data_IF_692339372760
#
_entry.id   IF_692339372760
#
_cell.length_a   1.000
_cell.length_b   1.000
_cell.length_c   1.000
_cell.angle_alpha   90.00
_cell.angle_beta   90.00
_cell.angle_gamma   90.00
#
_symmetry.space_group_name_H-M   'P 1'
#
loop_
_entity.id
_entity.type
_entity.pdbx_description
1 polymer ?
#
# COMPACT_ATOMS: atom_id res chain seq x y z
N UNK A 1 -22.12 -8.87 24.02
CA UNK A 1 -22.72 -7.14 23.26
C UNK A 1 -21.65 -6.86 22.44
N UNK A 2 -22.55 -7.46 21.11
CA UNK A 2 -21.53 -6.98 20.12
C UNK A 2 -21.51 -5.16 19.56
N UNK A 3 -20.41 -5.23 19.77
CA UNK A 3 -19.96 -4.28 19.22
C UNK A 3 -19.69 -4.32 17.68
N UNK A 4 -20.46 -3.49 17.05
CA UNK A 4 -20.63 -3.06 15.68
C UNK A 4 -19.16 -3.17 15.00
N UNK A 5 -19.06 -4.49 14.03
CA UNK A 5 -18.10 -5.06 13.56
C UNK A 5 -17.95 -4.52 11.43
N UNK A 6 -19.32 -3.68 11.27
CA UNK A 6 -19.66 -3.66 9.80
C UNK A 6 -19.55 -1.68 9.52
N UNK A 7 -18.76 -1.49 9.19
CA UNK A 7 -19.48 -0.20 8.83
C UNK A 7 -19.71 0.87 9.08
N UNK A 8 -19.37 1.86 9.87
CA UNK A 8 -19.71 3.38 10.07
C UNK A 8 -18.61 3.85 10.94
N UNK A 9 -17.42 3.99 10.55
CA UNK A 9 -16.97 5.29 10.42
C UNK A 9 -17.02 6.51 9.64
N UNK A 10 -17.76 7.49 10.37
CA UNK A 10 -17.92 8.75 9.57
C UNK A 10 -17.06 9.21 8.53
N UNK A 11 -17.47 9.08 7.32
CA UNK A 11 -17.19 9.57 6.09
C UNK A 11 -17.01 10.88 6.16
N UNK A 12 -15.51 11.10 6.00
CA UNK A 12 -14.92 12.76 6.06
C UNK A 12 -15.36 13.17 4.98
N UNK A 13 -16.17 14.13 5.33
CA UNK A 13 -16.84 15.57 3.76
C UNK A 13 -15.22 16.11 3.53
N UNK A 14 -14.14 15.56 2.61
CA UNK A 14 -12.94 16.26 2.14
C UNK A 14 -13.83 17.45 1.24
N UNK A 15 -13.27 18.40 0.85
CA UNK A 15 -13.18 19.72 0.38
C UNK A 15 -12.06 19.62 -0.88
N UNK A 16 -12.19 20.17 -1.28
CA UNK A 16 -11.64 20.42 -2.76
C UNK A 16 -10.16 20.53 -2.82
N UNK A 17 -9.68 21.36 -1.90
CA UNK A 17 -8.36 21.70 -1.44
C UNK A 17 -7.96 20.39 -0.79
N UNK A 18 -8.35 19.35 0.13
CA UNK A 18 -8.19 18.40 0.73
C UNK A 18 -7.61 17.17 -0.52
N UNK A 19 -8.80 17.15 -1.27
CA UNK A 19 -8.47 16.42 -2.21
C UNK A 19 -7.72 16.55 -3.02
N UNK A 20 -7.32 17.81 -3.58
CA UNK A 20 -5.96 18.34 -4.47
C UNK A 20 -4.53 18.44 -3.96
N UNK A 21 -4.83 18.41 -2.16
CA UNK A 21 -3.07 17.78 -1.76
C UNK A 21 -3.41 16.24 -1.56
N UNK A 22 -4.46 15.56 -1.11
CA UNK A 22 -4.20 13.85 -1.30
C UNK A 22 -3.66 13.63 -3.05
N UNK A 23 -4.33 14.67 -4.20
CA UNK A 23 -3.45 14.07 -5.33
C UNK A 23 -2.07 14.86 -5.99
N UNK A 24 -1.96 15.81 -5.65
CA UNK A 24 -0.32 15.90 -5.22
C UNK A 24 0.35 14.91 -4.42
N UNK A 25 0.12 14.56 -3.37
CA UNK A 25 0.69 13.70 -2.54
C UNK A 25 0.76 11.96 -3.44
N UNK A 26 -0.48 11.63 -3.82
CA UNK A 26 -0.06 10.36 -4.77
C UNK A 26 0.55 10.32 -5.77
N UNK A 27 0.61 11.76 -6.69
CA UNK A 27 1.80 11.83 -7.64
C UNK A 27 3.49 11.33 -6.65
N UNK A 28 3.44 12.23 -5.57
CA UNK A 28 4.81 11.67 -5.21
C UNK A 28 4.44 12.62 -3.72
N UNK A 29 4.97 10.90 -2.64
CA UNK A 29 4.37 11.42 -1.44
C UNK A 29 6.06 12.18 -0.46
N UNK A 30 6.51 12.36 -0.87
CA UNK A 30 7.73 13.09 -0.57
C UNK A 30 8.00 14.37 -0.85
N UNK A 31 6.96 15.01 -1.54
CA UNK A 31 7.19 16.92 -2.14
C UNK A 31 6.90 17.09 -1.05
N UNK A 32 8.20 18.38 -0.92
CA UNK A 32 7.65 19.36 0.11
C UNK A 32 6.22 20.38 0.06
N UNK A 33 6.18 20.53 1.31
CA UNK A 33 4.94 21.60 1.34
C UNK A 33 4.47 22.82 0.91
N UNK A 34 5.98 23.21 0.57
CA UNK A 34 6.16 24.90 -0.30
C UNK A 34 5.45 24.55 -1.93
N UNK A 35 6.06 23.16 -2.33
CA UNK A 35 5.48 22.76 -3.78
C UNK A 35 3.95 22.53 -4.14
N UNK A 36 3.46 21.83 -3.09
CA UNK A 36 2.07 21.34 -3.55
C UNK A 36 1.38 22.44 -2.93
N UNK A 37 2.10 23.62 -1.70
CA UNK A 37 1.06 24.62 -1.65
C UNK A 37 0.96 25.50 -2.95
N UNK A 38 2.03 25.96 -4.15
CA UNK A 38 2.39 26.37 -4.98
C UNK A 38 0.81 25.89 -6.17
N UNK A 39 1.00 24.50 -6.10
CA UNK A 39 0.41 24.25 -7.18
C UNK A 39 -1.26 23.73 -6.68
N UNK A 40 -1.75 23.93 -5.46
CA UNK A 40 -2.79 24.05 -4.83
C UNK A 40 -3.95 25.40 -4.12
N UNK A 41 -2.85 26.42 -4.19
CA UNK A 41 -3.03 28.00 -4.49
C UNK A 41 -3.10 28.02 -2.97
N UNK A 42 -2.65 27.43 -1.65
CA UNK A 42 -2.40 27.81 -0.32
C UNK A 42 -1.04 28.25 0.66
N UNK A 43 -1.01 27.94 1.50
CA UNK A 43 0.31 28.48 2.58
C UNK A 43 1.19 27.34 2.62
N UNK A 44 2.17 27.25 3.04
CA UNK A 44 2.99 25.92 2.86
C UNK A 44 2.37 25.66 4.28
N UNK A 45 2.46 26.24 5.04
CA UNK A 45 1.81 26.18 6.81
C UNK A 45 -0.08 25.66 6.36
N UNK A 46 -0.24 26.17 5.76
CA UNK A 46 -2.07 25.83 5.35
C UNK A 46 -1.73 23.77 4.90
N UNK A 47 -1.03 23.85 3.91
CA UNK A 47 -0.66 22.64 3.44
C UNK A 47 -0.59 22.03 4.61
N UNK A 48 0.32 21.75 5.30
CA UNK A 48 1.05 20.80 6.07
C UNK A 48 -0.14 20.75 7.41
N UNK A 49 -0.90 21.56 7.52
CA UNK A 49 -1.76 21.43 8.41
C UNK A 49 -2.81 20.62 8.27
N UNK A 50 -2.95 20.62 6.94
CA UNK A 50 -3.99 19.87 5.95
C UNK A 50 -3.67 18.51 6.07
N UNK A 51 -2.65 18.34 5.46
CA UNK A 51 -1.87 16.76 5.54
C UNK A 51 -1.60 15.89 7.31
N UNK A 52 -1.23 16.83 8.46
CA UNK A 52 -1.69 16.80 9.37
C UNK A 52 -2.95 15.96 9.78
N UNK A 53 -4.03 17.02 9.54
CA UNK A 53 -5.64 16.67 9.63
C UNK A 53 -5.81 15.23 8.61
N UNK A 54 -5.50 15.25 7.76
CA UNK A 54 -6.09 13.68 6.66
C UNK A 54 -5.00 12.29 7.66
N UNK A 55 -3.58 12.73 7.78
CA UNK A 55 -3.12 11.70 8.73
C UNK A 55 -3.66 11.09 10.03
N UNK A 56 -4.22 12.60 10.62
CA UNK A 56 -5.03 11.95 11.71
C UNK A 56 -6.23 11.33 12.05
N UNK A 57 -6.98 11.82 10.52
CA UNK A 57 -8.54 11.32 10.58
C UNK A 57 -8.22 9.94 10.02
N UNK A 58 -7.23 9.09 9.41
CA UNK A 58 -6.87 8.15 8.78
C UNK A 58 -7.47 7.81 7.22
N UNK A 59 -7.45 9.37 6.85
CA UNK A 59 -7.73 9.37 5.18
C UNK A 59 -6.33 8.61 4.64
N UNK A 60 -5.23 9.47 5.23
CA UNK A 60 -3.85 8.64 4.67
C UNK A 60 -3.39 7.72 5.70
N UNK A 61 -3.57 6.69 5.51
CA UNK A 61 -2.87 5.77 6.18
C UNK A 61 -1.57 5.74 6.35
N UNK A 62 -0.48 5.94 5.40
CA UNK A 62 0.86 6.09 4.90
C UNK A 62 1.73 6.62 3.89
N UNK A 63 2.44 6.79 4.03
CA UNK A 63 3.54 7.62 3.04
C UNK A 63 4.58 6.75 2.80
N UNK A 64 4.39 5.81 1.64
CA UNK A 64 4.82 4.75 1.21
C UNK A 64 5.83 5.01 0.62
N UNK A 65 7.04 3.83 0.29
CA UNK A 65 7.99 3.54 -0.79
C UNK A 65 7.98 2.52 -1.28
N UNK A 66 7.83 2.89 -2.45
CA UNK A 66 7.32 1.38 -3.41
C UNK A 66 8.71 0.99 -3.75
N UNK A 67 9.08 -0.44 -3.40
CA UNK A 67 10.59 -1.17 -3.71
C UNK A 67 10.33 -2.31 -4.93
N UNK A 68 10.94 -2.41 -5.51
CA UNK A 68 11.15 -3.36 -6.41
C UNK A 68 11.74 -4.65 -5.61
N UNK A 69 11.07 -5.18 -4.58
CA UNK A 69 11.60 -6.76 -4.19
C UNK A 69 12.46 -7.79 -4.92
N UNK A 70 12.42 -7.59 -5.98
CA UNK A 70 12.95 -8.64 -6.93
C UNK A 70 14.64 -8.15 -7.06
N UNK A 71 14.73 -6.65 -7.07
CA UNK A 71 16.14 -6.62 -6.98
C UNK A 71 17.07 -6.66 -5.56
N UNK A 72 15.81 -7.00 -4.36
CA UNK A 72 16.57 -7.50 -3.28
C UNK A 72 16.41 -9.43 -3.21
N UNK A 73 16.43 -9.72 -4.27
CA UNK A 73 16.21 -11.14 -4.54
C UNK A 73 15.05 -12.12 -4.11
N UNK A 74 13.81 -11.36 -3.88
CA UNK A 74 12.73 -11.52 -3.51
C UNK A 74 11.61 -11.88 -4.14
N UNK A 75 10.85 -13.12 -4.39
CA UNK A 75 9.79 -12.88 -5.16
C UNK A 75 8.61 -12.53 -4.27
N UNK A 76 7.32 -12.27 -5.07
CA UNK A 76 6.45 -12.06 -3.85
C UNK A 76 5.11 -13.14 -4.39
N UNK A 77 4.56 -13.40 -3.54
CA UNK A 77 3.68 -14.71 -3.97
C UNK A 77 2.37 -14.10 -3.45
N UNK A 78 1.12 -13.94 -4.62
CA UNK A 78 0.03 -13.51 -3.96
C UNK A 78 -1.24 -15.11 -3.54
N UNK A 79 -1.47 -15.22 -2.50
CA UNK A 79 -2.10 -16.39 -2.20
C UNK A 79 -3.49 -16.26 -1.50
N UNK A 80 -4.66 -16.29 -1.63
CA UNK A 80 -5.55 -16.39 -1.69
C UNK A 80 -6.35 -17.54 -1.19
N UNK A 81 -7.04 -17.26 0.51
CA UNK A 81 -7.61 -18.31 0.95
C UNK A 81 -9.34 -17.88 1.27
N UNK A 82 -9.85 -19.18 1.05
CA UNK A 82 -11.65 -19.03 1.10
C UNK A 82 -11.52 -19.75 2.55
N UNK A 83 -12.01 -19.43 3.73
CA UNK A 83 -12.57 -19.61 4.82
C UNK A 83 -13.34 -20.68 4.68
N UNK A 84 -13.62 -21.60 6.09
CA UNK A 84 -14.42 -22.83 6.48
C UNK A 84 -14.13 -22.88 7.80
N UNK A 85 -15.30 -23.32 8.57
CA UNK A 85 -15.38 -23.55 10.24
C UNK A 85 -14.43 -22.56 10.56
N UNK A 86 -14.51 -21.57 10.71
CA UNK A 86 -14.09 -20.12 11.38
C UNK A 86 -15.46 -19.55 12.00
N UNK A 87 -14.86 -18.97 13.28
CA UNK A 87 -15.47 -17.66 14.10
C UNK A 87 -14.47 -16.71 13.64
N UNK A 88 -15.25 -15.36 14.31
CA UNK A 88 -14.83 -14.00 14.13
C UNK A 88 -13.18 -14.12 14.92
N UNK A 89 -13.08 -14.55 16.00
CA UNK A 89 -11.92 -15.00 16.72
C UNK A 89 -11.15 -15.51 16.36
N UNK A 90 -11.81 -16.87 15.44
CA UNK A 90 -10.59 -17.52 14.89
C UNK A 90 -9.65 -16.79 13.28
N UNK A 91 -10.79 -16.09 13.03
CA UNK A 91 -10.27 -15.29 11.76
C UNK A 91 -9.10 -14.33 12.18
N UNK A 92 -9.94 -13.19 13.54
CA UNK A 92 -8.96 -12.40 13.94
C UNK A 92 -7.28 -12.94 14.70
N UNK A 93 -7.64 -14.09 15.07
CA UNK A 93 -6.15 -14.81 15.33
C UNK A 93 -5.34 -14.99 14.47
N UNK A 94 -5.81 -15.71 13.18
CA UNK A 94 -5.11 -16.01 11.72
C UNK A 94 -4.53 -14.65 11.18
N UNK A 95 -5.17 -13.65 10.86
CA UNK A 95 -4.58 -12.40 10.49
C UNK A 95 -3.79 -11.62 11.33
N UNK A 96 -3.89 -12.09 12.89
CA UNK A 96 -3.15 -11.13 13.68
C UNK A 96 -1.92 -12.50 13.32
N UNK A 97 -1.33 -13.70 13.49
CA UNK A 97 -0.84 -14.21 13.41
C UNK A 97 0.30 -13.88 12.44
N UNK A 98 -0.49 -13.51 10.80
CA UNK A 98 0.15 -12.95 9.19
C UNK A 98 0.29 -11.84 10.26
N UNK A 99 -0.44 -10.72 10.14
CA UNK A 99 0.61 -9.53 10.11
C UNK A 99 1.38 -9.44 11.18
N UNK A 100 1.85 -10.24 11.82
CA UNK A 100 3.23 -10.00 12.76
C UNK A 100 4.34 -10.71 12.06
N UNK A 101 4.09 -11.63 11.00
CA UNK A 101 5.04 -12.36 10.16
C UNK A 101 5.83 -11.38 9.37
N UNK A 102 6.92 -11.67 9.10
CA UNK A 102 8.02 -10.72 8.78
C UNK A 102 8.19 -10.42 7.25
N UNK A 103 7.88 -11.75 6.47
CA UNK A 103 7.77 -12.13 5.21
C UNK A 103 6.90 -11.85 4.72
N UNK A 104 5.56 -11.77 5.37
CA UNK A 104 4.53 -10.99 4.91
C UNK A 104 3.81 -9.45 4.27
N UNK A 105 3.90 -9.43 3.29
CA UNK A 105 3.91 -7.90 3.05
C UNK A 105 2.57 -7.38 3.28
N UNK A 106 1.86 -8.18 2.62
CA UNK A 106 -0.01 -8.03 2.31
C UNK A 106 -0.80 -8.54 3.44
N UNK A 107 -1.76 -8.06 4.20
CA UNK A 107 -2.99 -9.03 4.88
C UNK A 107 -4.13 -8.02 4.34
N UNK A 108 -5.09 -8.74 3.91
CA UNK A 108 -6.74 -7.84 3.65
C UNK A 108 -7.74 -9.22 3.78
N UNK A 109 -9.19 -8.77 4.39
CA UNK A 109 -9.82 -9.78 4.37
C UNK A 109 -11.20 -8.86 2.82
N UNK A 110 -11.90 -9.94 2.82
CA UNK A 110 -12.25 -9.77 1.53
C UNK A 110 -13.62 -10.58 1.47
N UNK A 111 -14.83 -9.98 0.76
CA UNK A 111 -15.54 -10.68 0.64
C UNK A 111 -16.08 -11.03 -0.71
N UNK A 112 -16.38 -12.16 -1.23
CA UNK A 112 -16.43 -12.45 -2.48
C UNK A 112 -16.08 -14.04 -2.76
N UNK A 113 -15.43 -14.23 -3.34
CA UNK A 113 -14.80 -16.02 -3.77
C UNK A 113 -13.70 -16.32 -2.68
N UNK A 114 -12.83 -15.10 -2.06
CA UNK A 114 -11.95 -15.54 -1.36
C UNK A 114 -11.79 -14.37 0.00
N UNK A 115 -11.79 -15.03 1.35
CA UNK A 115 -11.94 -14.66 2.48
C UNK A 115 -10.79 -13.57 2.59
N UNK A 116 -9.50 -14.60 2.55
CA UNK A 116 -7.85 -13.38 2.51
C UNK A 116 -7.20 -13.40 1.64
N UNK A 117 -6.23 -12.42 1.38
CA UNK A 117 -5.94 -12.33 0.40
C UNK A 117 -4.37 -11.69 0.80
N UNK A 118 -3.43 -12.39 0.66
CA UNK A 118 -2.04 -12.30 1.70
C UNK A 118 -0.95 -12.45 0.04
N UNK A 119 0.30 -11.15 0.43
CA UNK A 119 1.23 -11.20 -0.30
C UNK A 119 2.81 -12.01 0.68
N UNK A 120 3.12 -12.89 0.52
CA UNK A 120 4.26 -13.41 0.74
C UNK A 120 5.14 -13.14 0.11
N UNK A 121 6.62 -13.34 0.77
CA UNK A 121 7.55 -12.51 0.11
C UNK A 121 8.61 -13.62 0.09
N UNK A 122 9.14 -14.50 -0.70
CA UNK A 122 10.39 -15.52 -0.34
C UNK A 122 11.52 -15.41 -1.45
N UNK A 123 12.36 -15.98 -0.77
CA UNK A 123 14.10 -15.98 -2.07
C UNK A 123 13.54 -17.12 -3.34
N UNK A 124 12.56 -18.09 -3.03
CA UNK A 124 13.26 -19.45 -2.99
C UNK A 124 11.52 -19.98 -2.77
N UNK A 125 11.19 -20.94 -3.93
CA UNK A 125 9.66 -21.91 -3.33
C UNK A 125 9.92 -22.58 -2.10
N UNK A 126 11.07 -22.97 -1.98
CA UNK A 126 11.67 -24.13 -0.32
C UNK A 126 11.01 -23.06 0.60
N UNK A 127 11.72 -21.57 0.93
CA UNK A 127 11.18 -21.18 1.71
C UNK A 127 9.74 -20.52 1.78
N UNK A 128 9.33 -20.32 0.90
CA UNK A 128 7.43 -20.03 0.53
C UNK A 128 7.14 -21.19 0.92
N UNK A 129 7.14 -22.58 0.53
CA UNK A 129 6.28 -24.06 0.93
C UNK A 129 6.65 -23.78 2.58
N UNK A 130 7.84 -23.65 3.35
CA UNK A 130 8.23 -23.45 4.58
C UNK A 130 6.94 -22.66 5.52
N UNK A 131 7.29 -21.71 4.72
CA UNK A 131 6.09 -20.73 5.71
C UNK A 131 4.44 -21.09 5.45
N UNK A 132 4.28 -21.78 4.16
CA UNK A 132 3.10 -22.31 4.19
C UNK A 132 2.61 -23.21 4.67
N UNK A 133 3.41 -24.08 5.37
CA UNK A 133 3.58 -25.40 5.65
C UNK A 133 3.00 -24.75 7.19
N UNK A 134 4.32 -24.48 8.01
CA UNK A 134 3.62 -24.00 8.99
C UNK A 134 2.62 -22.96 9.38
N UNK A 135 1.90 -21.97 8.17
CA UNK A 135 0.29 -22.02 8.53
C UNK A 135 -0.83 -22.83 8.46
N UNK A 136 -0.37 -24.16 7.30
CA UNK A 136 -1.09 -25.35 7.74
C UNK A 136 -1.24 -26.20 8.76
N UNK A 137 -0.12 -26.31 8.93
CA UNK A 137 0.14 -26.91 10.39
C UNK A 137 -1.23 -26.39 11.49
N UNK A 138 -1.04 -24.84 11.44
CA UNK A 138 -1.70 -24.15 12.28
C UNK A 138 -3.29 -23.92 12.46
N UNK A 139 -3.62 -23.46 11.18
CA UNK A 139 -4.82 -23.15 11.12
C UNK A 139 -5.51 -23.69 9.64
N UNK A 140 -4.60 -24.40 9.11
CA UNK A 140 -4.91 -25.25 7.78
C UNK A 140 -6.58 -26.28 7.73
N UNK A 141 -6.82 -26.32 8.87
CA UNK A 141 -8.18 -26.79 9.09
C UNK A 141 -9.21 -26.11 8.62
N UNK A 142 -9.02 -24.57 8.94
CA UNK A 142 -9.64 -23.33 8.67
C UNK A 142 -9.80 -22.66 6.96
N UNK A 143 -8.81 -23.76 6.25
CA UNK A 143 -8.73 -22.97 4.83
C UNK A 143 -9.89 -24.68 3.95
N UNK A 144 -10.58 -23.86 2.94
CA UNK A 144 -11.56 -24.58 2.40
C UNK A 144 -10.28 -24.73 0.82
N UNK A 145 -10.03 -23.42 0.24
CA UNK A 145 -9.33 -22.92 -1.18
C UNK A 145 -8.09 -22.42 -0.45
N UNK A 146 -7.01 -22.87 -1.12
CA UNK A 146 -5.80 -22.40 -1.13
C UNK A 146 -5.96 -21.75 -3.05
N UNK A 147 -5.61 -21.05 -3.30
CA UNK A 147 -4.79 -20.34 -4.58
C UNK A 147 -3.84 -19.45 -4.90
N UNK A 148 -2.60 -19.96 -5.03
CA UNK A 148 -1.37 -19.38 -5.04
C UNK A 148 -1.38 -18.38 -6.50
N UNK A 149 -0.59 -17.31 -6.82
CA UNK A 149 0.17 -16.81 -7.92
C UNK A 149 1.45 -16.54 -7.54
N UNK A 150 2.10 -16.18 -8.52
CA UNK A 150 3.61 -15.65 -8.28
C UNK A 150 3.18 -14.16 -9.26
N UNK A 151 3.65 -13.05 -8.22
CA UNK A 151 3.55 -11.90 -8.98
C UNK A 151 4.64 -11.29 -9.75
N UNK A 152 4.26 -11.66 -11.13
CA UNK A 152 5.05 -10.82 -12.13
C UNK A 152 5.84 -9.43 -12.00
N UNK A 153 4.67 -8.52 -12.37
CA UNK A 153 4.87 -6.93 -12.36
C UNK A 153 3.36 -6.36 -11.71
N UNK A 154 3.55 -5.60 -10.92
CA UNK A 154 2.26 -4.31 -10.05
C UNK A 154 2.18 -3.11 -11.18
N UNK A 155 1.59 -2.53 -12.22
CA UNK A 155 1.18 -1.38 -12.39
C UNK A 155 0.79 -0.18 -11.70
N UNK A 156 0.97 0.50 -11.04
CA UNK A 156 0.08 1.53 -10.12
C UNK A 156 0.16 2.79 -10.33
N UNK A 157 -1.02 3.26 -10.57
CA UNK A 157 -2.05 4.54 -11.31
C UNK A 157 -2.09 5.73 -10.35
N UNK A 158 -2.29 6.49 -11.19
CA UNK A 158 -2.54 7.63 -9.92
C UNK A 158 -4.30 7.74 -9.53
N UNK A 159 -4.91 8.28 -8.31
CA UNK A 159 -6.65 8.22 -8.14
C UNK A 159 -7.02 9.49 -8.89
N UNK A 160 -7.14 9.38 -9.83
CA UNK A 160 -7.76 10.74 -10.89
C UNK A 160 -8.68 11.28 -10.62
N UNK A 161 -9.66 10.55 -10.22
CA UNK A 161 -11.07 10.64 -9.07
C UNK A 161 -10.93 11.81 -8.10
N UNK A 162 -9.62 11.68 -7.54
CA UNK A 162 -9.21 12.64 -6.45
C UNK A 162 -9.56 14.29 -6.73
N UNK A 163 -9.57 14.48 -8.06
CA UNK A 163 -9.18 15.80 -8.93
C UNK A 163 -9.85 16.29 -9.80
N UNK A 164 -11.05 14.89 -10.64
CA UNK A 164 -11.79 14.75 -12.07
C UNK A 164 -12.01 13.81 -11.90
N UNK A 165 -13.52 13.98 -12.46
CA UNK A 165 -14.25 12.76 -12.37
C UNK A 165 -13.74 11.85 -13.52
N UNK A 166 -13.31 12.75 -14.48
CA UNK A 166 -13.09 12.26 -16.07
C UNK A 166 -11.24 12.51 -16.78
N UNK A 167 -10.30 12.34 -15.99
CA UNK A 167 -9.16 12.40 -16.62
C UNK A 167 -8.27 11.73 -16.28
N UNK A 168 -8.39 10.35 -16.94
CA UNK A 168 -7.01 10.04 -16.83
C UNK A 168 -5.81 10.57 -17.30
N UNK A 169 -4.84 10.98 -16.17
CA UNK A 169 -3.95 12.02 -16.25
C UNK A 169 -2.46 10.99 -17.16
N UNK A 170 -2.70 10.06 -16.86
CA UNK A 170 -1.72 8.75 -17.58
C UNK A 170 -0.49 9.12 -16.78
N UNK A 171 -0.36 10.24 -15.56
CA UNK A 171 1.30 10.86 -15.32
C UNK A 171 2.02 9.67 -14.47
N UNK A 172 1.70 8.39 -14.07
CA UNK A 172 2.45 7.80 -13.14
C UNK A 172 3.19 6.60 -14.23
N UNK A 173 4.63 6.83 -13.71
CA UNK A 173 5.50 6.65 -14.54
C UNK A 173 5.35 4.55 -13.67
N UNK A 174 4.83 3.68 -15.01
CA UNK A 174 4.57 2.45 -14.09
C UNK A 174 5.37 1.98 -13.16
N UNK A 175 5.40 1.13 -12.03
CA UNK A 175 6.42 1.03 -10.90
C UNK A 175 6.58 -0.63 -11.70
N UNK A 176 7.90 -0.97 -11.76
CA UNK A 176 7.72 -2.63 -11.45
C UNK A 176 8.07 -3.49 -10.44
N UNK A 177 7.46 -4.45 -10.03
CA UNK A 177 8.05 -5.12 -8.77
C UNK A 177 7.81 -6.63 -9.21
N UNK A 178 8.69 -7.26 -9.42
CA UNK A 178 8.74 -8.97 -9.40
C UNK A 178 9.51 -9.45 -10.50
N UNK A 179 9.92 -8.77 -11.26
CA UNK A 179 10.71 -9.37 -12.74
C UNK A 179 11.78 -9.40 -13.06
N UNK A 180 12.99 -7.79 -12.70
CA UNK A 180 14.05 -8.00 -12.85
C UNK A 180 15.11 -8.49 -11.86
N UNK A 181 15.97 -9.61 -12.54
CA UNK A 181 16.72 -10.64 -11.89
C UNK A 181 18.25 -9.84 -11.74
N UNK A 182 18.62 -8.28 -12.01
CA UNK A 182 19.85 -7.54 -11.55
C UNK A 182 19.63 -7.33 -10.46
N UNK A 183 19.66 -8.54 -9.33
CA UNK A 183 20.26 -8.33 -7.70
C UNK A 183 21.27 -7.34 -7.69
N UNK A 184 21.05 -6.32 -6.95
CA UNK A 184 21.19 -5.24 -6.49
C UNK A 184 22.11 -5.51 -5.14
N UNK A 185 23.41 -5.48 -4.72
CA UNK A 185 24.25 -6.53 -3.46
C UNK A 185 23.81 -4.49 -2.79
N UNK A 186 23.18 -5.02 -1.63
CA UNK A 186 22.80 -4.20 -0.37
C UNK A 186 23.89 -3.70 0.28
N UNK A 187 24.73 -2.98 0.99
CA UNK A 187 25.52 -2.82 2.48
C UNK A 187 24.06 -3.12 3.57
N UNK A 188 24.36 -3.23 4.65
CA UNK A 188 23.78 -3.06 5.51
C UNK A 188 23.27 -1.96 5.87
N UNK A 189 24.04 -0.51 5.60
CA UNK A 189 23.40 0.65 5.70
C UNK A 189 21.84 1.41 4.82
N UNK A 190 22.57 0.48 3.60
CA UNK A 190 21.03 0.63 2.49
C UNK A 190 20.07 -0.30 3.03
N UNK A 191 20.22 -0.89 3.70
CA UNK A 191 19.02 -1.63 4.17
C UNK A 191 18.58 -1.40 5.38
N UNK A 192 19.14 -0.57 6.21
CA UNK A 192 18.38 0.31 7.07
C UNK A 192 17.60 1.14 6.32
N UNK A 193 18.39 1.97 6.06
CA UNK A 193 17.94 3.17 5.04
C UNK A 193 16.49 2.81 4.28
N UNK A 194 16.43 1.61 3.87
CA UNK A 194 14.88 1.05 3.08
C UNK A 194 13.86 0.62 4.29
N UNK A 195 14.84 -0.05 4.87
CA UNK A 195 13.49 -0.33 6.49
C UNK A 195 13.13 0.68 7.28
N UNK A 196 13.51 1.96 7.24
CA UNK A 196 13.19 3.08 7.81
C UNK A 196 11.92 3.87 6.60
N UNK A 197 12.66 4.12 5.48
CA UNK A 197 11.64 4.14 4.76
C UNK A 197 10.54 3.38 4.11
N UNK A 198 10.61 2.37 4.63
CA UNK A 198 9.30 1.69 4.22
C UNK A 198 8.44 1.38 5.07
N UNK A 199 8.40 2.34 6.48
CA UNK A 199 7.71 2.53 7.49
C UNK A 199 6.93 3.95 7.09
N UNK A 200 7.87 5.09 6.82
CA UNK A 200 7.42 6.35 6.58
C UNK A 200 8.30 6.77 4.86
N UNK A 201 8.10 6.98 4.14
CA UNK A 201 8.35 7.80 2.91
C UNK A 201 9.33 9.26 2.91
N UNK A 202 8.00 9.98 4.74
CA UNK A 202 8.60 10.98 4.89
C UNK A 202 9.42 11.18 5.53
N UNK A 203 10.10 10.42 6.51
CA UNK A 203 10.98 10.95 7.34
C UNK A 203 12.74 11.54 6.44
N UNK A 204 12.94 12.63 7.77
CA UNK A 204 13.57 13.57 6.97
C UNK A 204 15.41 12.88 6.83
N UNK A 205 16.37 13.23 6.06
CA UNK A 205 17.60 12.93 6.12
C UNK A 205 18.19 12.83 7.33
N UNK A 206 18.06 13.94 8.33
CA UNK A 206 18.41 14.36 8.78
C UNK A 206 17.80 13.23 10.51
N UNK A 207 16.64 13.05 10.67
CA UNK A 207 16.32 11.51 11.04
C UNK A 207 16.68 10.54 11.38
N UNK A 208 16.66 10.16 9.65
CA UNK A 208 17.35 8.53 9.08
C UNK A 208 19.10 9.16 9.58
N UNK A 209 19.41 9.81 9.87
CA UNK A 209 21.04 9.77 9.72
C UNK A 209 21.32 9.60 11.10
N UNK A 210 20.58 10.20 11.79
CA UNK A 210 20.61 10.09 13.80
C UNK A 210 20.41 9.20 13.78
N UNK A 211 19.55 8.18 13.43
CA UNK A 211 19.17 6.60 13.40
C UNK A 211 20.04 5.53 13.24
N UNK A 212 20.92 5.77 12.39
CA UNK A 212 21.57 5.09 11.94
C UNK A 212 23.10 5.07 11.78
N UNK A 213 23.55 5.97 12.40
CA UNK A 213 25.39 6.94 12.93
C UNK A 213 25.81 7.82 11.61
N UNK A 214 25.12 7.65 10.15
CA UNK A 214 25.39 8.58 8.82
C UNK A 214 25.40 10.31 8.72
N UNK A 215 25.76 11.01 8.38
CA UNK A 215 25.71 12.23 7.83
C UNK A 215 24.13 12.34 7.30
N UNK A 216 23.79 13.10 7.10
CA UNK A 216 22.52 13.74 6.13
C UNK A 216 22.80 13.18 5.01
N UNK A 217 23.96 14.11 4.23
CA UNK A 217 24.35 14.03 2.85
C UNK A 217 24.75 12.48 2.70
N UNK A 218 25.10 12.11 3.19
CA UNK A 218 25.56 10.71 3.22
C UNK A 218 24.53 9.66 2.61
N UNK A 219 23.20 9.77 4.05
CA UNK A 219 21.82 9.04 4.06
C UNK A 219 21.09 9.67 2.74
N UNK A 220 21.44 10.90 1.90
CA UNK A 220 20.61 11.46 0.54
C UNK A 220 21.38 10.33 -0.17
N UNK A 221 23.00 10.58 -0.80
CA UNK A 221 23.89 9.99 -1.43
C UNK A 221 23.38 8.94 -1.85
N UNK A 222 22.96 7.55 -0.52
CA UNK A 222 22.60 6.54 -0.81
C UNK A 222 20.47 6.19 -1.00
N UNK A 223 20.00 7.28 -0.84
CA UNK A 223 18.45 7.40 -1.24
C UNK A 223 18.79 7.39 -2.85
N UNK A 224 19.23 8.01 -3.08
CA UNK A 224 19.96 8.60 -4.76
C UNK A 224 20.45 7.33 -5.13
N UNK A 225 21.39 6.68 -5.01
CA UNK A 225 22.31 5.32 -5.18
C UNK A 225 20.75 4.26 -5.09
N UNK A 226 19.81 4.12 -4.73
CA UNK A 226 19.14 3.33 -4.23
C UNK A 226 17.71 3.49 -5.28
N UNK A 227 17.40 4.76 -5.88
CA UNK A 227 16.38 5.27 -6.63
C UNK A 227 17.04 5.31 -8.40
N UNK A 228 18.15 5.15 -8.26
CA UNK A 228 18.76 5.26 -9.69
C UNK A 228 18.99 3.89 -9.92
N UNK A 229 19.28 2.93 -9.15
CA UNK A 229 19.46 1.67 -9.03
C UNK A 229 18.01 0.78 -9.08
N UNK A 230 17.01 1.76 -9.21
CA UNK A 230 15.47 1.30 -9.34
C UNK A 230 15.11 0.50 -8.27
N UNK A 231 15.83 0.24 -7.13
CA UNK A 231 15.24 -0.15 -5.69
C UNK A 231 14.08 0.38 -5.08
N UNK A 232 14.03 1.58 -5.08
CA UNK A 232 13.45 2.90 -4.95
C UNK A 232 12.73 2.67 -5.87
N UNK A 233 11.40 2.74 -6.71
CA UNK A 233 10.75 2.84 -7.75
C UNK A 233 9.59 3.98 -7.41
N UNK A 234 9.24 4.74 -6.58
CA UNK A 234 8.11 5.59 -6.22
C UNK A 234 8.32 6.12 -4.85
N UNK A 235 7.48 7.19 -4.49
CA UNK A 235 6.78 7.33 -3.05
C UNK A 235 5.45 8.14 -3.22
N UNK A 236 4.51 6.94 -2.55
CA UNK A 236 2.88 7.09 -3.05
C UNK A 236 2.52 7.15 -1.69
N UNK A 237 0.97 7.57 -1.65
CA UNK A 237 -0.18 7.58 -0.17
C UNK A 237 -0.69 5.91 -0.45
N UNK A 238 -0.45 5.61 0.69
CA UNK A 238 -1.93 4.59 1.39
C UNK A 238 -2.92 5.43 1.66
N UNK A 239 -3.94 5.19 1.11
CA UNK A 239 -5.12 6.28 1.19
C UNK A 239 -6.18 4.66 1.81
N UNK A 240 -6.93 5.33 2.87
CA UNK A 240 -8.50 4.61 2.89
C UNK A 240 -9.21 5.52 2.09
N UNK A 241 -9.99 4.45 1.12
CA UNK A 241 -11.08 5.13 0.25
C UNK A 241 -12.29 4.64 1.20
N UNK A 242 -12.55 4.01 2.16
CA UNK A 242 -13.99 3.99 2.83
C UNK A 242 -14.14 5.04 3.66
N UNK A 243 -13.11 5.90 4.28
CA UNK A 243 -12.92 7.13 5.29
C UNK A 243 -13.65 8.28 4.12
N UNK A 244 -13.26 8.38 2.46
CA UNK A 244 -13.36 9.36 1.49
C UNK A 244 -14.44 9.18 0.87
N UNK A 245 -15.84 7.63 0.99
CA UNK A 245 -16.69 7.29 0.69
C UNK A 245 -16.61 6.41 -0.98
N UNK A 246 -15.70 5.67 -0.65
CA UNK A 246 -15.06 4.74 -2.18
C UNK A 246 -15.25 3.48 -1.50
N UNK A 247 -15.18 2.18 -1.85
CA UNK A 247 -14.60 1.12 -1.51
C UNK A 247 -13.71 0.75 -2.50
N UNK A 248 -12.99 -0.05 -1.63
CA UNK A 248 -11.49 -0.88 -2.19
C UNK A 248 -11.94 -2.15 -2.63
N UNK A 249 -12.11 -2.46 -4.39
CA UNK A 249 -12.47 -3.44 -4.56
C UNK A 249 -11.01 -4.37 -5.47
N UNK A 250 -11.38 -5.99 -5.90
CA UNK A 250 -10.23 -6.50 -6.17
C UNK A 250 -11.08 -7.38 -7.29
N UNK A 251 -10.66 -7.14 -8.58
CA UNK A 251 -11.67 -7.69 -9.57
C UNK A 251 -10.13 -9.26 -10.22
N UNK A 252 -10.27 -10.50 -9.92
CA UNK A 252 -9.17 -11.54 -10.21
C UNK A 252 -9.67 -11.38 -11.88
N UNK A 253 -8.91 -11.94 -12.70
CA UNK A 253 -8.94 -11.95 -14.32
C UNK A 253 -8.60 -13.19 -14.74
N UNK A 254 -9.21 -14.49 -15.19
CA UNK A 254 -8.50 -15.30 -16.45
C UNK A 254 -8.50 -15.13 -17.50
N UNK A 255 -7.15 -15.31 -18.20
CA UNK A 255 -7.52 -15.38 -19.68
C UNK A 255 -7.10 -16.43 -19.90
N UNK A 256 -7.67 -16.88 -21.18
CA UNK A 256 -7.08 -17.57 -22.00
C UNK A 256 -5.79 -17.52 -22.74
N UNK A 257 -5.73 -16.08 -23.24
CA UNK A 257 -4.56 -16.04 -23.88
C UNK A 257 -3.98 -14.61 -23.74
N UNK A 258 -3.10 -14.04 -22.76
CA UNK A 258 -2.54 -12.84 -22.55
C UNK A 258 -1.13 -13.18 -22.82
N UNK A 259 -0.98 -12.56 -23.96
CA UNK A 259 0.00 -12.23 -24.83
C UNK A 259 0.69 -10.81 -24.84
N UNK A 260 1.35 -10.63 -25.19
CA UNK A 260 2.32 -9.17 -24.77
C UNK A 260 1.16 -8.11 -25.85
N UNK A 261 0.93 -8.25 -26.82
CA UNK A 261 -0.07 -7.62 -27.65
C UNK A 261 -1.49 -7.68 -26.69
N UNK A 262 -1.96 -8.15 -26.26
CA UNK A 262 -3.72 -8.29 -25.34
C UNK A 262 -2.82 -7.54 -23.85
N UNK A 263 -1.73 -7.78 -23.48
CA UNK A 263 -1.29 -7.74 -22.32
C UNK A 263 -1.46 -5.94 -22.29
N UNK A 264 -0.64 -5.72 -23.48
CA UNK A 264 -0.73 -4.22 -24.01
C UNK A 264 -1.59 -3.56 -24.21
N UNK A 265 -2.77 -3.87 -24.46
CA UNK A 265 -4.17 -3.18 -24.96
C UNK A 265 -4.86 -3.57 -23.44
N UNK A 266 -4.86 -4.42 -22.26
CA UNK A 266 -5.25 -4.42 -20.94
C UNK A 266 -4.50 -3.29 -20.08
N UNK A 267 -3.19 -3.45 -20.24
CA UNK A 267 -2.57 -2.20 -19.72
C UNK A 267 -3.28 -0.93 -19.87
N UNK A 268 -3.38 -0.48 -21.26
CA UNK A 268 -3.62 1.05 -21.78
C UNK A 268 -5.51 1.07 -21.13
N UNK A 269 -6.23 0.01 -20.99
CA UNK A 269 -7.68 0.18 -20.97
C UNK A 269 -7.53 0.46 -19.15
N UNK A 270 -6.60 -0.65 -18.59
CA UNK A 270 -6.31 -0.35 -17.06
C UNK A 270 -5.89 1.22 -16.85
N UNK A 271 -4.50 2.13 -17.37
CA UNK A 271 -4.49 3.32 -17.40
C UNK A 271 -4.88 4.11 -17.52
N UNK A 272 -6.40 3.94 -18.35
CA UNK A 272 -7.36 5.39 -18.71
C UNK A 272 -8.74 5.18 -18.04
N UNK A 273 -8.42 4.29 -17.25
CA UNK A 273 -9.65 4.30 -15.79
C UNK A 273 -9.33 4.68 -14.37
N UNK A 274 -9.98 6.30 -14.58
CA UNK A 274 -9.56 7.22 -13.32
C UNK A 274 -10.19 6.51 -11.78
N UNK A 275 -10.91 5.30 -11.86
CA UNK A 275 -11.11 4.14 -10.46
C UNK A 275 -9.90 3.27 -9.89
N UNK A 276 -8.99 2.60 -11.44
CA UNK A 276 -8.44 1.73 -11.12
C UNK A 276 -6.98 2.31 -10.65
N UNK A 277 -6.86 1.91 -9.12
CA UNK A 277 -5.50 2.05 -8.51
C UNK A 277 -4.21 1.32 -9.09
N UNK A 278 -4.25 0.47 -9.38
CA UNK A 278 -3.04 -0.47 -9.53
C UNK A 278 -3.96 -2.33 -10.63
N UNK A 279 -2.76 -2.55 -11.29
CA UNK A 279 -2.77 -3.90 -12.07
C UNK A 279 -1.78 -4.73 -11.65
N UNK A 280 -2.39 -5.98 -11.14
CA UNK A 280 -0.82 -6.80 -11.21
C UNK A 280 -0.77 -7.75 -11.85
N UNK A 281 -0.10 -8.21 -12.59
CA UNK A 281 0.01 -9.57 -13.36
C UNK A 281 0.69 -10.56 -12.65
N UNK A 282 -0.23 -11.82 -12.52
CA UNK A 282 -0.11 -12.91 -11.98
C UNK A 282 0.38 -14.52 -12.89
N UNK A 283 0.95 -15.17 -12.11
CA UNK A 283 0.97 -16.37 -12.72
C UNK A 283 0.41 -17.25 -11.49
N UNK A 284 -0.29 -18.30 -12.12
CA UNK A 284 -1.33 -19.33 -11.40
C UNK A 284 -2.81 -19.24 -11.93
N UNK A 285 -3.42 -19.79 -10.43
CA UNK A 285 -5.17 -19.58 -11.46
C UNK A 285 -5.54 -18.28 -11.56
N UNK A 286 -4.94 -17.16 -11.15
CA UNK A 286 -5.03 -15.84 -12.09
C UNK A 286 -4.04 -15.01 -12.63
N UNK A 287 -4.70 -14.77 -13.98
CA UNK A 287 -3.78 -13.89 -14.75
C UNK A 287 -3.48 -12.45 -14.09
N UNK A 288 -4.70 -11.88 -13.77
CA UNK A 288 -4.34 -10.48 -13.32
C UNK A 288 -5.56 -10.29 -12.29
N UNK A 289 -5.03 -9.34 -11.25
CA UNK A 289 -5.67 -8.85 -10.18
C UNK A 289 -5.79 -7.23 -10.32
N UNK A 290 -6.69 -6.57 -10.66
CA UNK A 290 -7.00 -5.00 -10.84
C UNK A 290 -7.54 -4.50 -9.20
N UNK A 291 -7.40 -3.44 -8.96
CA UNK A 291 -7.95 -3.05 -7.38
C UNK A 291 -8.20 -1.63 -7.81
N UNK A 292 -9.51 -1.17 -7.10
CA UNK A 292 -9.97 -0.40 -7.73
C UNK A 292 -10.49 0.50 -6.24
N UNK A 293 -10.72 1.79 -6.50
CA UNK A 293 -12.01 2.81 -5.66
C UNK A 293 -12.94 3.22 -6.18
N UNK A 294 -13.70 2.51 -5.75
CA UNK A 294 -15.48 2.88 -6.62
C UNK A 294 -16.48 3.39 -5.48
N UNK A 295 -16.96 4.54 -5.72
CA UNK A 295 -17.97 5.22 -4.79
C UNK A 295 -19.37 4.69 -5.48
N UNK A 296 -19.69 4.03 -6.51
CA UNK A 296 -21.14 3.84 -6.80
C UNK A 296 -20.89 2.63 -7.07
N UNK A 297 -21.85 1.84 -7.40
CA UNK A 297 -22.05 0.38 -7.32
C UNK A 297 -22.04 0.53 -9.15
N UNK A 298 -22.74 0.94 -10.09
CA UNK A 298 -22.92 1.43 -10.73
C UNK A 298 -21.78 1.32 -12.01
N UNK A 299 -20.87 2.37 -11.23
CA UNK A 299 -19.35 2.28 -12.06
C UNK A 299 -18.77 1.07 -11.85
N UNK A 300 -18.49 0.27 -11.07
CA UNK A 300 -17.85 -1.36 -10.85
C UNK A 300 -18.49 -2.11 -11.84
N UNK A 301 -20.04 -2.15 -12.18
CA UNK A 301 -20.43 -2.96 -13.10
C UNK A 301 -20.19 -2.27 -14.99
N UNK A 302 -20.11 -1.46 -14.81
CA UNK A 302 -19.48 -1.08 -15.98
C UNK A 302 -18.36 -1.37 -16.57
N UNK A 303 -17.18 -0.88 -15.77
CA UNK A 303 -15.70 -1.44 -15.46
C UNK A 303 -16.30 -2.92 -16.00
N UNK A 304 -16.77 -3.29 -14.92
CA UNK A 304 -16.86 -4.91 -15.90
C UNK A 304 -17.51 -5.50 -17.01
N UNK A 305 -18.52 -4.78 -17.65
CA UNK A 305 -18.87 -5.16 -18.60
C UNK A 305 -17.98 -4.30 -20.05
N UNK A 306 -17.10 -3.44 -19.71
CA UNK A 306 -16.53 -2.61 -20.46
C UNK A 306 -15.61 -3.95 -20.97
N UNK A 307 -14.60 -5.06 -19.11
CA UNK A 307 -14.14 -5.34 -20.05
C UNK A 307 -14.27 -6.78 -20.03
N UNK A 308 -15.25 -7.42 -20.34
CA UNK A 308 -15.92 -8.47 -20.88
C UNK A 308 -16.47 -8.16 -22.16
N UNK A 309 -17.03 -6.87 -22.73
CA UNK A 309 -17.13 -6.82 -24.31
C UNK A 309 -15.53 -6.64 -25.09
N UNK A 310 -14.61 -5.94 -24.05
CA UNK A 310 -13.23 -5.48 -25.23
C UNK A 310 -12.36 -6.58 -25.10
N UNK A 311 -12.65 -7.81 -24.24
CA UNK A 311 -11.39 -8.73 -23.77
C UNK A 311 -12.59 -10.00 -24.13
N UNK A 312 -13.62 -9.81 -24.53
CA UNK A 312 -14.20 -11.37 -24.87
C UNK A 312 -13.79 -12.30 -25.19
N UNK A 313 -13.01 -12.27 -26.14
CA UNK A 313 -12.26 -13.12 -27.04
C UNK A 313 -11.25 -13.63 -26.29
N UNK A 314 -10.86 -13.31 -25.34
CA UNK A 314 -9.24 -13.52 -24.33
C UNK A 314 -10.06 -14.08 -22.82
N UNK A 315 -10.95 -13.17 -22.47
CA UNK A 315 -11.42 -13.69 -21.15
C UNK A 315 -12.03 -14.53 -20.79
N UNK A 316 -11.50 -15.76 -19.98
CA UNK A 316 -12.09 -16.98 -19.76
C UNK A 316 -13.06 -16.86 -18.70
N UNK A 317 -12.77 -15.77 -17.84
CA UNK A 317 -13.67 -15.85 -16.19
C UNK A 317 -12.52 -14.30 -15.42
N UNK A 318 -13.49 -14.17 -14.55
CA UNK A 318 -13.47 -12.99 -13.49
C UNK A 318 -14.06 -13.62 -12.32
N UNK A 319 -13.54 -13.03 -11.02
CA UNK A 319 -14.25 -12.99 -9.59
C UNK A 319 -14.06 -11.35 -9.46
N UNK A 320 -15.09 -10.67 -8.29
CA UNK A 320 -14.64 -9.99 -7.54
C UNK A 320 -14.62 -9.76 -6.41
N UNK A 321 -13.72 -9.38 -5.63
CA UNK A 321 -13.74 -9.16 -4.63
C UNK A 321 -13.61 -7.79 -3.21
N UNK A 322 -14.58 -7.31 -2.85
CA UNK A 322 -15.03 -5.97 -1.95
C UNK A 322 -13.94 -6.80 -0.28
N UNK A 323 -12.65 -5.89 -0.42
CA UNK A 323 -11.66 -5.41 0.70
C UNK A 323 -12.52 -4.80 2.21
N UNK A 324 -12.91 -5.63 2.76
CA UNK A 324 -13.18 -5.45 3.96
C UNK A 324 -12.31 -4.72 5.02
N UNK A 325 -11.22 -5.19 5.39
CA UNK A 325 -10.22 -4.63 6.12
C UNK A 325 -8.82 -4.81 5.48
N UNK A 326 -7.75 -3.94 5.33
CA UNK A 326 -6.38 -4.00 4.95
C UNK A 326 -5.61 -4.30 6.42
N UNK A 327 -5.63 -5.18 6.73
CA UNK A 327 -4.57 -5.29 7.94
C UNK A 327 -2.94 -5.02 7.85
N UNK A 328 -2.11 -4.93 7.04
CA UNK A 328 -0.50 -4.79 6.83
C UNK A 328 -0.46 -4.72 5.05
N UNK A 329 0.07 -3.51 5.40
CA UNK A 329 1.12 -3.04 3.53
C UNK A 329 2.18 -2.91 3.97
N UNK A 330 3.17 -3.95 3.89
CA UNK A 330 4.59 -3.42 3.88
C UNK A 330 5.43 -3.81 3.06
N UNK A 331 5.95 -2.80 2.18
CA UNK A 331 6.86 -2.57 0.86
C UNK A 331 8.14 -3.12 1.35
N UNK A 332 8.75 -3.80 2.63
CA UNK A 332 10.20 -4.35 2.79
C UNK A 332 10.19 -5.31 4.18
N UNK A 333 10.77 -6.42 3.82
CA UNK A 333 9.94 -7.90 5.26
C UNK A 333 11.13 -6.78 6.25
N UNK A 334 10.31 -6.47 7.37
CA UNK A 334 10.85 -6.40 8.85
C UNK A 334 10.93 -7.45 9.74
N UNK A 335 11.97 -7.79 9.64
CA UNK A 335 12.90 -8.72 9.87
C UNK A 335 14.16 -9.17 9.76
N UNK A 336 14.70 -8.13 8.97
CA UNK A 336 16.08 -8.41 8.48
C UNK A 336 17.15 -7.52 9.45
N UNK A 337 16.64 -7.02 10.31
CA UNK A 337 17.68 -6.25 11.16
C UNK A 337 16.97 -5.88 12.99
N UNK A 338 17.42 -6.15 14.08
CA UNK A 338 16.68 -6.56 15.18
C UNK A 338 16.10 -5.14 15.74
N UNK A 339 15.65 -4.64 15.00
CA UNK A 339 14.51 -2.87 15.93
C UNK A 339 13.59 -3.64 16.44
N UNK A 340 13.44 -3.44 17.63
CA UNK A 340 12.85 -4.06 18.45
C UNK A 340 10.83 -3.97 17.89
N UNK A 341 10.14 -5.14 17.63
CA UNK A 341 8.75 -4.77 17.72
C UNK A 341 8.15 -4.03 19.25
N UNK A 342 7.52 -2.96 19.27
CA UNK A 342 6.91 -2.46 20.36
C UNK A 342 5.89 -3.05 20.47
N UNK A 343 6.07 -4.32 21.14
CA UNK A 343 4.93 -4.94 21.14
C UNK A 343 3.99 -4.80 22.70
N UNK A 344 3.22 -4.33 23.06
CA UNK A 344 2.06 -3.98 24.17
C UNK A 344 1.86 -2.77 24.40
N UNK A 345 0.26 -2.12 24.22
CA UNK A 345 -0.30 -1.37 24.96
C UNK A 345 0.34 0.03 25.00
N UNK A 346 0.65 0.84 23.59
CA UNK A 346 0.06 2.17 23.41
C UNK A 346 -0.23 2.41 22.70
N UNK A 347 -1.32 3.17 22.54
CA UNK A 347 -2.04 4.29 21.30
C UNK A 347 -0.91 5.05 20.76
N UNK A 348 -0.93 4.58 19.66
CA UNK A 348 0.18 5.94 18.70
C UNK A 348 0.00 7.30 19.29
N UNK A 349 0.37 7.94 19.98
CA UNK A 349 -0.37 9.16 20.50
C UNK A 349 0.81 9.68 19.22
N UNK A 350 -0.01 10.25 18.42
CA UNK A 350 0.06 11.79 16.94
C UNK A 350 1.52 12.30 17.31
N UNK A 351 2.04 12.35 18.91
CA UNK A 351 3.26 13.37 18.70
C UNK A 351 4.46 13.02 18.68
N UNK A 352 5.14 11.92 17.72
CA UNK A 352 6.28 11.77 17.19
C UNK A 352 6.13 11.91 15.80
N UNK A 353 5.07 12.31 15.28
CA UNK A 353 5.33 12.67 13.44
C UNK A 353 5.78 14.30 13.55
N UNK A 354 5.56 15.11 14.71
CA UNK A 354 6.25 16.80 14.15
C UNK A 354 7.18 17.02 15.20
N UNK A 355 7.88 17.88 14.69
CA UNK A 355 8.80 18.69 15.83
C UNK A 355 8.08 19.32 16.87
N UNK A 356 8.29 19.19 18.00
CA UNK A 356 7.57 20.07 19.30
C UNK A 356 7.87 21.78 18.97
N UNK A 357 6.95 22.62 19.10
CA UNK A 357 7.09 23.88 18.57
C UNK A 357 7.55 24.01 20.23
N UNK A 358 8.70 25.30 20.66
CA UNK A 358 9.27 25.43 21.74
C UNK A 358 8.24 26.36 22.25
N UNK A 359 7.84 26.78 23.59
CA UNK A 359 7.27 27.47 23.88
C UNK A 359 7.66 28.68 24.73
N UNK A 360 7.11 29.61 24.70
CA UNK A 360 7.64 31.02 25.44
C UNK A 360 7.58 30.84 26.68
N UNK A 361 8.81 31.08 27.50
CA UNK A 361 9.25 30.88 28.35
C UNK A 361 7.98 31.90 29.64
N UNK A 362 7.32 31.35 30.16
CA UNK A 362 6.68 31.92 31.49
C UNK A 362 7.90 33.14 32.06
N UNK A 363 7.49 34.56 32.12
CA UNK A 363 8.15 35.47 33.10
C UNK A 363 7.73 34.81 34.60
N UNK A 364 8.69 34.33 35.56
CA UNK A 364 8.26 34.85 37.26
C UNK A 364 8.14 36.33 37.38
N UNK A 365 6.84 36.49 37.64
CA UNK A 365 6.36 37.36 38.41
C UNK A 365 6.92 37.64 39.92
N UNK A 366 8.18 39.24 40.25
CA UNK A 366 8.14 39.21 41.30
C UNK A 366 7.30 39.63 42.19
N UNK A 367 6.98 38.61 43.38
CA UNK A 367 6.64 39.52 44.68
C UNK A 367 7.73 40.32 45.18
N UNK A 368 7.02 41.39 45.54
CA UNK A 368 7.78 42.73 46.32
C UNK A 368 6.94 43.00 47.26
N UNK A 369 7.52 42.75 49.07
CA UNK A 369 6.63 43.38 50.44
C UNK A 369 6.59 44.92 49.80
#
# INVERSE_FOLDING_TARGET
>A
MVKNIYINEKQLNLDKKDRQILYELDLDARQPASRVAKKVGLSPEGVNYRIKKLAGSGVIFKFMTIMDTAKLGYTTYKVFFRFQNTTIEIEEEIIRYLTEHKYIQYVSTSEGMFDLNINFMARSAEELDTILSELNARYGQYFAECDLNIMVKTHFFCRDYLVAENRASGLRKPVYSGSNPDTVELDGEDEKILAILAKNARVSLANIAGRIGMSPDAVGARIKKLEVAGIIQNYILFLNPEQMGYSFYTILLRFRNLDAENEGKFFQFCRQNPNIWFYTKLLGPWNAAVNLDIAEHNTLKEIVMIIKREFSDILSGYSIMLSVKRDKFDQYPMGAQGLPFASKKRAFSLGLLFPRKRTPGKKKGRENV
#
